data_IF_898650952669
#
_entry.id   IF_898650952669
#
_cell.length_a   1.000
_cell.length_b   1.000
_cell.length_c   1.000
_cell.angle_alpha   90.00
_cell.angle_beta   90.00
_cell.angle_gamma   90.00
#
_symmetry.space_group_name_H-M   'P 1'
#
loop_
_entity.id
_entity.type
_entity.pdbx_description
1 polymer ?
#
# COMPACT_ATOMS: atom_id res chain seq x y z
N UNK A 1 0.76 -8.04 -27.45
CA UNK A 1 -0.22 -7.83 -26.47
C UNK A 1 0.43 -8.98 -25.62
N UNK A 2 1.04 -8.56 -24.50
CA UNK A 2 1.13 -9.26 -23.12
C UNK A 2 0.19 -8.96 -22.43
N UNK A 3 -0.73 -10.07 -22.44
CA UNK A 3 -1.79 -10.05 -21.12
C UNK A 3 -0.83 -9.92 -20.07
N UNK A 4 -1.31 -9.14 -19.25
CA UNK A 4 -1.02 -8.79 -17.58
C UNK A 4 -2.31 -9.22 -17.71
N UNK A 5 -2.39 -10.95 -16.68
CA UNK A 5 -3.06 -11.08 -15.80
C UNK A 5 -3.15 -10.37 -14.23
N UNK A 6 -4.05 -9.62 -14.79
CA UNK A 6 -4.34 -9.14 -12.98
C UNK A 6 -4.57 -10.48 -11.79
N UNK A 7 -2.93 -10.16 -11.10
CA UNK A 7 -3.16 -11.67 -10.22
C UNK A 7 -3.96 -10.55 -9.08
N UNK A 8 -5.15 -10.77 -8.98
CA UNK A 8 -5.85 -10.50 -7.57
C UNK A 8 -5.85 -11.43 -6.23
N UNK A 9 -4.77 -12.37 -6.35
CA UNK A 9 -4.44 -13.08 -5.06
C UNK A 9 -3.08 -12.96 -4.70
N UNK A 10 -2.83 -13.15 -3.45
CA UNK A 10 -1.58 -12.67 -3.29
C UNK A 10 -1.54 -12.90 -1.30
N UNK A 11 -0.49 -12.77 -0.71
CA UNK A 11 -0.24 -12.47 1.03
C UNK A 11 -0.43 -10.86 1.16
N UNK A 12 -1.93 -10.52 2.06
CA UNK A 12 -1.73 -8.97 1.82
C UNK A 12 -2.84 -8.51 3.26
N UNK A 13 -3.24 -7.42 3.20
CA UNK A 13 -4.31 -6.86 4.14
C UNK A 13 -5.14 -6.27 3.67
N UNK A 14 -6.72 -5.55 4.50
CA UNK A 14 -7.56 -4.66 3.75
C UNK A 14 -7.45 -4.04 4.53
N UNK A 15 -7.14 -2.94 3.47
CA UNK A 15 -6.36 -1.60 3.86
C UNK A 15 -7.41 -0.93 4.49
N UNK A 16 -9.35 -0.69 4.12
CA UNK A 16 -10.55 -0.31 4.37
C UNK A 16 -10.70 -0.73 6.15
N UNK A 17 -9.70 -1.89 6.64
CA UNK A 17 -9.83 -2.20 8.03
C UNK A 17 -8.90 -1.48 9.07
N UNK A 18 -8.19 -0.31 8.22
CA UNK A 18 -7.37 0.30 9.19
C UNK A 18 -8.17 1.04 9.79
N UNK A 19 -9.41 1.81 9.10
CA UNK A 19 -10.39 2.47 9.36
C UNK A 19 -10.08 4.25 9.45
N UNK A 20 -10.26 4.72 10.77
CA UNK A 20 -10.21 6.31 10.62
C UNK A 20 -8.53 6.63 11.34
N UNK A 21 -7.61 7.22 10.34
CA UNK A 21 -6.34 7.50 10.69
C UNK A 21 -6.07 8.80 11.20
N UNK A 22 -5.83 9.71 11.87
CA UNK A 22 -5.41 10.60 12.16
C UNK A 22 -3.95 11.34 11.22
N UNK A 23 -4.02 12.46 10.43
CA UNK A 23 -2.94 12.76 9.20
C UNK A 23 -1.40 12.46 9.63
N UNK A 24 -1.24 13.38 11.50
CA UNK A 24 -0.25 13.02 11.82
C UNK A 24 0.25 11.92 11.79
N UNK A 25 -0.23 10.35 11.94
CA UNK A 25 0.23 9.32 11.97
C UNK A 25 0.63 8.94 10.38
N UNK A 26 -0.23 9.61 9.51
CA UNK A 26 0.22 9.57 8.32
C UNK A 26 1.39 9.93 7.31
N UNK A 27 1.36 11.52 8.45
CA UNK A 27 2.73 12.20 8.01
C UNK A 27 4.07 11.09 8.58
N UNK A 28 3.58 10.49 9.73
CA UNK A 28 5.03 9.66 10.43
C UNK A 28 5.20 9.08 9.70
N UNK A 29 4.29 7.99 9.00
CA UNK A 29 4.49 6.85 7.82
C UNK A 29 5.34 7.50 7.02
N UNK A 30 5.29 8.61 6.19
CA UNK A 30 5.76 9.28 4.83
C UNK A 30 7.10 9.37 5.23
N UNK A 31 7.30 10.10 6.94
CA UNK A 31 8.47 10.96 7.08
C UNK A 31 9.22 9.39 6.89
N UNK A 32 9.32 8.21 7.18
CA UNK A 32 10.15 7.26 7.50
C UNK A 32 10.96 7.19 5.47
N UNK A 33 10.04 7.61 4.85
CA UNK A 33 10.89 7.66 3.40
C UNK A 33 10.93 8.77 2.62
N UNK A 34 11.99 9.42 2.51
CA UNK A 34 12.54 10.58 2.41
C UNK A 34 12.20 11.32 0.79
N UNK A 35 12.15 10.69 0.27
CA UNK A 35 12.00 10.88 -1.34
C UNK A 35 10.28 10.59 -1.84
N UNK A 36 9.74 9.82 -1.30
CA UNK A 36 8.05 10.17 -1.35
C UNK A 36 7.64 11.19 -0.47
N UNK A 37 8.12 11.97 0.57
CA UNK A 37 8.10 12.78 1.32
C UNK A 37 8.23 14.48 0.77
N UNK A 38 9.21 14.32 0.14
CA UNK A 38 9.66 15.20 -0.52
C UNK A 38 8.59 15.40 -2.24
N UNK A 39 8.37 14.42 -2.77
CA UNK A 39 7.81 14.42 -3.92
C UNK A 39 6.30 14.94 -3.61
N UNK A 40 5.59 14.11 -1.89
CA UNK A 40 4.41 14.51 -2.08
C UNK A 40 4.02 16.20 -1.37
N UNK A 41 5.16 16.79 -0.93
CA UNK A 41 5.32 18.15 0.02
C UNK A 41 5.31 18.97 -1.57
N UNK A 42 5.93 18.80 -2.79
CA UNK A 42 5.98 19.30 -3.85
C UNK A 42 5.04 19.78 -4.06
N UNK A 43 3.97 18.59 -4.54
CA UNK A 43 2.72 18.20 -5.01
C UNK A 43 2.04 19.27 -4.89
N UNK A 44 1.52 19.49 -2.71
CA UNK A 44 1.00 19.91 -1.87
C UNK A 44 1.27 21.45 -2.16
N UNK A 45 2.35 21.95 -2.47
CA UNK A 45 2.76 23.34 -2.56
C UNK A 45 2.46 23.07 -4.16
N UNK A 46 2.46 22.75 -5.18
CA UNK A 46 1.52 23.28 -6.13
C UNK A 46 0.48 23.38 -6.07
N UNK A 47 -0.61 22.36 -5.42
CA UNK A 47 -1.77 22.83 -5.29
C UNK A 47 -2.26 23.98 -4.05
N UNK A 48 -1.04 24.54 -3.90
CA UNK A 48 -1.25 25.78 -2.86
C UNK A 48 -1.57 24.99 -1.54
N UNK A 49 -2.00 23.56 -1.07
CA UNK A 49 -2.32 23.09 0.15
C UNK A 49 -1.91 23.37 1.26
N UNK A 50 -1.70 24.49 2.31
CA UNK A 50 -1.22 25.05 3.06
C UNK A 50 -1.49 23.94 4.86
N UNK A 51 -2.51 23.25 4.73
CA UNK A 51 -3.38 22.41 5.77
C UNK A 51 -3.87 21.11 5.16
N UNK A 52 -2.68 20.14 4.71
CA UNK A 52 -3.06 18.59 4.27
C UNK A 52 -3.78 17.81 5.17
N UNK A 53 -4.87 17.56 4.71
CA UNK A 53 -6.11 16.79 5.60
C UNK A 53 -5.42 15.13 4.99
N UNK A 54 -5.86 14.25 5.43
CA UNK A 54 -5.74 12.76 4.85
C UNK A 54 -6.42 12.58 3.63
N UNK A 55 -7.61 13.65 3.27
CA UNK A 55 -8.25 13.49 1.50
C UNK A 55 -7.24 13.86 0.70
N UNK A 56 -5.99 15.30 0.83
CA UNK A 56 -5.65 15.38 0.05
C UNK A 56 -4.67 14.68 -0.10
N UNK A 57 -3.99 13.97 0.90
CA UNK A 57 -3.44 12.61 0.44
C UNK A 57 -3.60 11.72 -0.48
N UNK A 58 -4.54 11.07 -0.35
CA UNK A 58 -5.41 10.35 -1.23
C UNK A 58 -5.48 11.10 -3.08
N UNK A 59 -5.83 12.14 -2.79
CA UNK A 59 -6.00 12.88 -4.10
C UNK A 59 -5.00 13.20 -4.41
N UNK A 60 -3.30 12.87 -3.83
CA UNK A 60 -2.18 12.97 -4.51
C UNK A 60 -2.36 11.38 -5.91
N UNK A 61 -2.94 9.85 -5.21
CA UNK A 61 -3.10 9.23 -6.25
C UNK A 61 -3.90 9.07 -7.02
N UNK A 62 -3.91 9.77 -8.06
CA UNK A 62 -4.77 10.28 -8.71
C UNK A 62 -5.31 8.82 -9.86
N UNK A 63 -4.97 8.42 -9.90
CA UNK A 63 -4.57 6.80 -10.75
C UNK A 63 -5.62 5.44 -9.93
N UNK A 64 -5.51 5.43 -8.61
CA UNK A 64 -6.05 4.38 -8.49
C UNK A 64 -7.03 4.72 -7.59
N UNK A 65 -7.17 5.25 -6.28
CA UNK A 65 -8.03 6.18 -5.31
C UNK A 65 -8.02 5.25 -4.51
N UNK A 66 -6.85 4.30 -4.17
CA UNK A 66 -6.74 3.59 -2.82
C UNK A 66 -6.44 3.84 -1.87
N UNK A 67 -6.30 5.42 -1.55
CA UNK A 67 -6.02 5.73 -0.15
C UNK A 67 -5.07 5.28 0.40
N UNK A 68 -5.46 4.43 1.36
CA UNK A 68 -4.40 4.44 2.21
C UNK A 68 -3.61 3.10 1.74
N UNK A 69 -4.18 1.85 1.11
CA UNK A 69 -3.70 0.87 0.07
C UNK A 69 -2.55 1.52 -0.93
N UNK A 70 -2.61 2.13 -1.89
CA UNK A 70 -1.42 3.10 -2.29
C UNK A 70 -0.48 3.87 -1.52
N UNK A 71 -0.44 4.53 -0.43
CA UNK A 71 0.45 4.82 0.30
C UNK A 71 1.54 4.09 1.18
N UNK A 72 0.76 2.87 1.73
CA UNK A 72 1.27 1.94 2.05
C UNK A 72 2.31 1.25 1.20
N UNK A 73 1.77 1.08 -0.09
CA UNK A 73 2.58 0.43 -1.17
C UNK A 73 3.77 1.02 -1.82
N UNK A 74 3.09 2.33 -1.75
CA UNK A 74 4.37 3.20 -1.68
C UNK A 74 5.76 2.88 -1.09
N UNK A 75 5.76 3.46 0.67
CA UNK A 75 6.47 3.13 1.58
C UNK A 75 6.68 2.33 1.48
N UNK A 76 6.37 1.15 1.23
CA UNK A 76 6.56 -0.14 1.64
C UNK A 76 7.74 -0.50 0.06
N UNK A 77 7.69 -0.16 -1.11
CA UNK A 77 8.42 -0.03 -1.69
C UNK A 77 9.50 1.04 -1.94
N UNK A 78 9.85 1.73 -1.46
CA UNK A 78 10.57 2.48 -0.96
C UNK A 78 11.51 2.25 0.03
N UNK A 79 10.99 1.68 1.37
CA UNK A 79 11.44 0.90 2.15
C UNK A 79 12.37 -0.39 2.28
N UNK A 80 11.62 -1.01 1.56
CA UNK A 80 11.65 -2.54 1.12
C UNK A 80 12.27 -3.17 0.65
N UNK A 81 11.88 -2.50 -0.78
CA UNK A 81 12.32 -2.58 -2.25
C UNK A 81 11.11 -3.49 -2.77
N UNK A 82 9.75 -4.08 -2.06
CA UNK A 82 9.38 -4.72 -2.22
C UNK A 82 8.09 -4.11 -3.11
N UNK A 83 7.64 -5.31 -4.16
CA UNK A 83 6.39 -4.65 -5.03
C UNK A 83 4.80 -5.93 -4.97
N UNK A 84 4.77 -4.57 -3.77
CA UNK A 84 3.11 -5.23 -3.71
C UNK A 84 1.91 -4.55 -4.92
N UNK A 85 0.67 -4.76 -4.66
CA UNK A 85 0.05 -5.37 -5.29
C UNK A 85 -1.39 -4.54 -4.60
N UNK A 86 -1.68 -2.78 -5.28
CA UNK A 86 -3.16 -2.38 -5.04
C UNK A 86 -4.23 -3.46 -5.42
N UNK A 87 -5.20 -3.63 -5.15
CA UNK A 87 -6.37 -4.42 -5.48
C UNK A 87 -8.10 -3.95 -4.47
N UNK A 88 -8.99 -4.00 -5.37
CA UNK A 88 -10.21 -3.65 -4.67
C UNK A 88 -11.30 -4.73 -5.52
N UNK A 89 -12.06 -4.92 -4.31
CA UNK A 89 -12.95 -6.22 -3.92
C UNK A 89 -13.96 -5.85 -5.14
N UNK A 90 -15.10 -6.50 -5.63
CA UNK A 90 -16.52 -5.86 -5.82
C UNK A 90 -17.12 -5.22 -4.54
N UNK A 91 -16.96 -4.98 -3.70
CA UNK A 91 -17.41 -4.60 -2.63
C UNK A 91 -17.11 -3.23 -2.36
N UNK A 92 -16.30 -2.40 -3.47
CA UNK A 92 -15.41 -1.69 -2.89
C UNK A 92 -14.42 -1.22 -1.56
N UNK A 93 -13.79 -2.40 -1.32
CA UNK A 93 -12.80 -2.31 -0.44
C UNK A 93 -11.72 -2.78 -1.29
N UNK A 94 -10.77 -1.81 -0.60
CA UNK A 94 -9.47 -1.95 -1.09
C UNK A 94 -8.52 -2.88 -0.16
N UNK A 95 -7.44 -3.21 -1.37
CA UNK A 95 -6.97 -4.43 -0.69
C UNK A 95 -4.94 -4.13 -1.03
N UNK A 96 -3.92 -4.57 0.03
CA UNK A 96 -3.10 -4.42 -0.63
C UNK A 96 -2.42 -5.88 -0.52
N UNK A 97 -1.65 -6.51 -1.13
CA UNK A 97 -1.25 -7.49 -1.32
C UNK A 97 -0.33 -7.79 -2.02
N UNK A 98 0.63 -8.80 -1.39
CA UNK A 98 1.80 -9.49 -2.42
C UNK A 98 1.71 -10.71 -2.99
N UNK A 99 1.70 -10.35 -4.51
CA UNK A 99 1.08 -11.72 -5.62
C UNK A 99 2.26 -12.36 -5.54
N UNK A 100 1.77 -13.96 -6.02
CA UNK A 100 2.96 -14.76 -6.36
C UNK A 100 3.62 -14.30 -7.56
N UNK A 101 5.20 -14.17 -7.46
CA UNK A 101 5.83 -13.80 -8.74
C UNK A 101 5.65 -15.03 -9.71
N UNK A 102 6.03 -14.80 -11.08
CA UNK A 102 6.83 -15.85 -11.42
C UNK A 102 7.77 -16.41 -11.74
N UNK A 103 8.43 -17.49 -11.69
CA UNK A 103 9.83 -17.76 -11.72
C UNK A 103 10.91 -17.08 -12.92
N UNK A 104 10.49 -16.40 -13.63
CA UNK A 104 11.34 -15.59 -14.47
C UNK A 104 11.40 -13.85 -13.95
N UNK A 105 11.03 -13.46 -12.80
CA UNK A 105 10.60 -12.43 -12.35
C UNK A 105 10.84 -12.54 -11.15
N UNK A 106 11.29 -13.24 -10.35
CA UNK A 106 11.56 -13.37 -8.81
C UNK A 106 13.08 -13.29 -8.80
N UNK A 107 13.22 -11.88 -7.98
CA UNK A 107 14.75 -11.43 -7.90
C UNK A 107 14.99 -12.39 -6.57
N UNK A 108 16.01 -12.01 -6.02
CA UNK A 108 16.81 -12.95 -5.01
C UNK A 108 16.35 -12.36 -3.82
N UNK A 109 15.90 -11.10 -3.71
CA UNK A 109 14.54 -11.02 -2.51
C UNK A 109 13.39 -11.54 -2.64
N UNK A 110 12.82 -11.60 -3.85
CA UNK A 110 11.57 -12.88 -3.50
C UNK A 110 11.78 -13.92 -3.20
N UNK A 111 13.01 -14.52 -3.45
CA UNK A 111 13.19 -16.09 -2.65
C UNK A 111 13.42 -16.44 -1.49
N UNK A 112 13.94 -15.01 -1.00
CA UNK A 112 14.10 -15.22 0.28
C UNK A 112 12.60 -14.46 1.61
N UNK A 113 11.71 -14.30 0.38
CA UNK A 113 10.70 -13.72 1.14
C UNK A 113 9.57 -14.70 1.52
N UNK A 114 9.26 -14.86 2.85
CA UNK A 114 8.25 -15.93 3.93
C UNK A 114 7.41 -14.90 4.13
N UNK A 115 5.86 -15.94 4.27
CA UNK A 115 5.07 -14.92 4.63
C UNK A 115 4.91 -14.65 6.35
N UNK A 116 5.74 -14.92 6.99
CA UNK A 116 6.54 -14.57 8.12
C UNK A 116 7.12 -12.99 8.26
N UNK A 117 8.18 -12.75 7.30
CA UNK A 117 8.16 -11.80 7.27
C UNK A 117 7.39 -10.74 6.59
N UNK A 118 6.53 -11.11 5.71
CA UNK A 118 5.53 -10.08 5.19
C UNK A 118 4.49 -9.52 6.10
N UNK A 119 4.14 -10.71 7.26
CA UNK A 119 3.14 -10.66 8.02
C UNK A 119 4.14 -9.03 9.17
N UNK A 120 5.33 -9.11 9.57
CA UNK A 120 6.51 -8.64 10.06
C UNK A 120 6.33 -7.10 9.33
N UNK A 121 6.22 -6.89 8.21
CA UNK A 121 6.48 -6.21 7.16
C UNK A 121 5.19 -4.96 7.52
N UNK A 122 4.05 -5.80 7.33
CA UNK A 122 2.82 -4.91 7.25
C UNK A 122 2.31 -4.68 8.69
N UNK A 123 2.77 -5.57 9.82
CA UNK A 123 2.63 -5.31 11.37
C UNK A 123 3.11 -3.78 11.25
N UNK A 124 4.67 -3.77 10.98
CA UNK A 124 5.26 -2.19 11.46
C UNK A 124 4.59 -1.59 10.77
N UNK A 125 4.33 -1.17 9.75
CA UNK A 125 3.76 -0.11 8.72
C UNK A 125 2.13 0.08 9.49
N UNK A 126 1.78 -0.75 9.24
CA UNK A 126 -0.25 -0.83 9.81
C UNK A 126 0.23 -0.64 11.64
N UNK A 127 0.76 -0.83 12.11
CA UNK A 127 0.74 -0.22 13.64
C UNK A 127 1.28 1.41 14.06
N UNK A 128 1.57 1.97 12.98
CA UNK A 128 2.16 3.63 12.70
C UNK A 128 0.66 3.95 12.25
N UNK A 129 -0.03 3.70 11.67
CA UNK A 129 -1.77 4.21 11.01
C UNK A 129 -2.29 4.09 12.29
N UNK A 130 -2.56 2.84 12.50
CA UNK A 130 -3.56 1.88 13.67
C UNK A 130 -3.53 1.06 14.69
N UNK A 131 -3.78 1.43 15.96
CA UNK A 131 -3.63 0.37 17.11
C UNK A 131 -4.35 -0.52 16.56
N UNK A 132 -5.38 -0.82 15.81
CA UNK A 132 -5.96 -1.95 15.03
C UNK A 132 -5.57 -3.46 15.10
N UNK A 133 -5.42 -4.03 15.27
CA UNK A 133 -5.15 -5.29 14.71
C UNK A 133 -5.76 -5.74 13.16
N UNK A 134 -5.04 -5.40 12.10
CA UNK A 134 -5.41 -6.18 10.61
C UNK A 134 -4.87 -7.15 10.57
N UNK A 135 -5.80 -8.34 10.05
CA UNK A 135 -5.34 -9.42 9.80
C UNK A 135 -4.38 -9.57 8.33
N UNK A 136 -3.51 -9.90 8.44
CA UNK A 136 -2.48 -10.43 7.23
C UNK A 136 -2.89 -11.77 6.95
N UNK A 137 -3.27 -11.85 5.83
CA UNK A 137 -3.69 -13.45 5.43
C UNK A 137 -3.93 -13.41 3.90
N UNK A 138 -3.66 -14.50 3.41
CA UNK A 138 -4.36 -15.09 2.10
C UNK A 138 -5.61 -14.26 1.80
N UNK A 139 -5.08 -13.48 0.58
CA UNK A 139 -6.56 -12.84 0.14
C UNK A 139 -6.51 -13.07 -1.44
N UNK A 140 -7.66 -14.02 -2.11
CA UNK A 140 -8.27 -13.99 -3.74
C UNK A 140 -9.24 -12.98 -3.98
N UNK A 141 -8.83 -12.32 -4.19
CA UNK A 141 -10.08 -10.91 -4.86
C UNK A 141 -10.83 -11.17 -6.05
N UNK A 142 -11.79 -11.54 -5.99
CA UNK A 142 -12.14 -11.93 -7.64
C UNK A 142 -12.43 -10.54 -8.30
N UNK A 143 -12.02 -10.03 -9.19
CA UNK A 143 -11.87 -8.85 -10.29
C UNK A 143 -13.45 -8.45 -10.24
N UNK A 144 -14.02 -7.52 -9.70
CA UNK A 144 -15.28 -6.81 -9.99
C UNK A 144 -15.09 -6.26 -11.30
N UNK A 145 -15.62 -7.61 -12.54
CA UNK A 145 -15.64 -7.17 -14.00
C UNK A 145 -16.43 -5.72 -14.43
#
# INVERSE_FOLDING_TARGET
MSYQSWHNYGYGICADDIGHVPVERLQALIRLVPELEKQINSWLQECEITKPEVGDYFEYDNEYHGGFATILQWVIKEAEGIELLYCDDLNGKDYLIYPPQYPWQITDADREMTEERLRTIYAKYVSILTDRAVAVDYQSVENGG
#
